data_IF_776846559364
#
_entry.id   IF_776846559364
#
_cell.length_a   1.000
_cell.length_b   1.000
_cell.length_c   1.000
_cell.angle_alpha   90.00
_cell.angle_beta   90.00
_cell.angle_gamma   90.00
#
_symmetry.space_group_name_H-M   'P 1'
#
loop_
_entity.id
_entity.type
_entity.pdbx_description
1 polymer ?
#
# COMPACT_ATOMS: atom_id res chain seq x y z
N UNK A 1 -2.37 -24.74 8.98
CA UNK A 1 -3.27 -23.43 10.61
C UNK A 1 -1.67 -22.68 10.81
N UNK A 2 -1.53 -21.58 10.31
CA UNK A 2 -0.13 -20.72 11.30
C UNK A 2 -0.12 -20.79 12.75
N UNK A 3 0.21 -21.11 13.11
CA UNK A 3 0.48 -21.19 14.84
C UNK A 3 0.70 -19.75 15.34
N UNK A 4 -0.11 -19.01 16.07
CA UNK A 4 -0.33 -17.73 16.19
C UNK A 4 0.89 -17.72 17.09
N UNK A 5 1.87 -18.51 17.93
CA UNK A 5 2.87 -18.01 18.46
C UNK A 5 3.83 -17.81 17.54
N UNK A 6 3.87 -18.42 16.24
CA UNK A 6 4.74 -17.97 14.88
C UNK A 6 4.89 -16.38 14.82
N UNK A 7 3.13 -16.01 14.78
CA UNK A 7 2.82 -14.78 13.89
C UNK A 7 3.60 -13.91 15.22
N UNK A 8 3.16 -14.05 16.46
CA UNK A 8 3.66 -13.19 17.73
C UNK A 8 5.08 -13.21 17.50
N UNK A 9 5.64 -13.94 16.96
CA UNK A 9 7.85 -13.89 17.18
C UNK A 9 7.87 -12.73 16.15
N UNK A 10 7.12 -13.09 14.82
CA UNK A 10 7.39 -11.95 13.85
C UNK A 10 7.09 -10.71 14.09
N UNK A 11 5.95 -10.51 14.66
CA UNK A 11 5.58 -9.15 15.17
C UNK A 11 6.73 -8.35 16.10
N UNK A 12 7.20 -9.40 17.07
CA UNK A 12 8.43 -8.85 17.94
C UNK A 12 9.25 -8.31 17.22
N UNK A 13 9.83 -9.31 15.88
CA UNK A 13 11.09 -8.92 14.63
C UNK A 13 10.72 -7.91 14.09
N UNK A 14 9.45 -7.25 13.59
CA UNK A 14 8.88 -5.96 13.18
C UNK A 14 9.21 -4.89 14.24
N UNK A 15 8.49 -5.11 15.40
CA UNK A 15 8.90 -3.83 16.40
C UNK A 15 10.13 -3.70 16.59
N UNK A 16 10.99 -4.27 16.94
CA UNK A 16 12.38 -4.37 16.98
C UNK A 16 13.63 -3.68 15.83
N UNK A 17 12.91 -4.23 14.56
CA UNK A 17 13.14 -3.54 13.31
C UNK A 17 12.81 -1.82 12.80
N UNK A 18 11.23 -1.81 13.47
CA UNK A 18 10.63 -0.38 13.51
C UNK A 18 11.70 1.03 14.37
N UNK A 19 11.78 -0.21 16.03
CA UNK A 19 13.05 1.15 16.56
C UNK A 19 14.00 1.03 15.55
N UNK A 20 14.77 0.22 15.41
CA UNK A 20 16.02 0.01 14.38
C UNK A 20 15.80 1.16 13.07
N UNK A 21 14.82 1.56 12.87
CA UNK A 21 14.41 1.82 11.26
C UNK A 21 15.42 3.48 11.48
N UNK A 22 16.16 3.39 10.30
CA UNK A 22 17.06 5.01 10.32
C UNK A 22 16.52 6.35 9.63
N UNK A 23 15.31 5.94 9.40
CA UNK A 23 14.02 6.85 8.35
C UNK A 23 12.83 6.89 8.71
N UNK A 24 11.60 7.33 8.46
CA UNK A 24 10.07 7.36 9.14
C UNK A 24 9.35 6.21 8.12
N UNK A 25 10.44 6.25 7.11
CA UNK A 25 9.00 5.71 5.74
C UNK A 25 9.20 4.16 6.09
N UNK A 26 11.01 3.45 6.61
CA UNK A 26 11.10 1.87 6.80
C UNK A 26 10.57 2.05 8.08
N UNK A 27 10.62 3.09 9.38
CA UNK A 27 9.68 2.88 10.46
C UNK A 27 8.17 2.43 9.88
N UNK A 28 7.78 3.13 9.26
CA UNK A 28 5.99 3.19 8.92
C UNK A 28 5.65 1.87 7.80
N UNK A 29 6.68 1.06 7.14
CA UNK A 29 6.51 -0.04 6.61
C UNK A 29 6.63 -1.16 7.47
N UNK A 30 7.62 -0.69 8.69
CA UNK A 30 7.47 -2.62 9.82
C UNK A 30 6.19 -1.94 10.42
N UNK A 31 5.47 -0.75 10.75
CA UNK A 31 4.35 -0.58 11.48
C UNK A 31 3.48 -1.50 10.84
N UNK A 32 3.52 -1.14 9.05
CA UNK A 32 1.95 -1.70 8.29
C UNK A 32 2.18 -3.16 8.57
N UNK A 33 3.63 -3.97 8.64
CA UNK A 33 3.40 -5.08 8.71
C UNK A 33 2.82 -5.98 10.11
N UNK A 34 3.08 -5.13 11.14
CA UNK A 34 3.03 -5.67 12.33
C UNK A 34 1.08 -5.20 12.21
N UNK A 35 0.50 -4.31 11.72
CA UNK A 35 -0.90 -4.00 10.97
C UNK A 35 -1.20 -5.76 10.74
N UNK A 36 -0.53 -6.00 9.19
CA UNK A 36 -1.21 -6.79 8.54
C UNK A 36 -1.00 -8.49 9.74
N UNK A 37 0.24 -8.64 10.63
CA UNK A 37 0.33 -9.79 11.49
C UNK A 37 -0.51 -9.70 12.50
N UNK A 38 -1.54 -8.78 13.02
CA UNK A 38 -2.27 -8.60 14.07
C UNK A 38 -3.96 -8.91 13.38
N UNK A 39 -4.40 -8.39 12.00
CA UNK A 39 -5.32 -8.58 11.15
C UNK A 39 -5.03 -10.37 10.82
N UNK A 40 -4.06 -10.87 10.64
CA UNK A 40 -4.12 -12.52 10.38
C UNK A 40 -4.34 -12.88 11.49
N UNK A 41 -3.68 -12.63 12.71
CA UNK A 41 -4.59 -13.11 13.94
C UNK A 41 -5.49 -12.98 14.35
N UNK A 42 -6.55 -12.39 13.99
CA UNK A 42 -7.70 -11.88 14.37
C UNK A 42 -8.80 -12.48 13.68
N UNK A 43 -8.01 -12.99 11.89
CA UNK A 43 -9.25 -13.51 10.92
C UNK A 43 -8.92 -15.25 11.40
N UNK A 44 -7.75 -15.47 11.81
CA UNK A 44 -7.74 -16.88 12.34
C UNK A 44 -8.96 -17.31 13.64
N UNK A 45 -9.21 -16.44 14.53
CA UNK A 45 -10.10 -16.63 15.25
C UNK A 45 -11.91 -16.39 14.91
N UNK A 46 -11.74 -15.47 13.82
CA UNK A 46 -13.29 -14.89 13.16
C UNK A 46 -13.59 -15.59 11.72
N UNK A 47 -13.86 -16.91 11.78
CA UNK A 47 -13.82 -17.49 10.43
C UNK A 47 -15.03 -16.62 9.03
N UNK A 48 -14.67 -15.40 9.04
CA UNK A 48 -15.36 -14.20 8.31
C UNK A 48 -14.77 -13.51 7.31
N UNK A 49 -13.95 -13.71 6.01
CA UNK A 49 -13.62 -13.17 5.06
C UNK A 49 -13.70 -11.96 5.14
N UNK A 50 -12.80 -10.60 5.18
CA UNK A 50 -12.95 -9.67 4.85
C UNK A 50 -11.46 -9.00 4.00
N UNK A 51 -11.85 -9.81 2.92
CA UNK A 51 -10.73 -9.75 1.61
C UNK A 51 -10.44 -8.15 1.12
N UNK A 52 -10.39 -6.94 1.53
CA UNK A 52 -10.35 -6.01 1.33
C UNK A 52 -9.07 -4.47 1.12
N UNK A 53 -7.97 -5.32 1.48
CA UNK A 53 -6.46 -4.14 1.95
C UNK A 53 -5.79 -4.36 1.00
N UNK A 54 -5.70 -5.03 -0.45
CA UNK A 54 -3.97 -4.99 -0.57
C UNK A 54 -3.92 -4.52 -1.91
N UNK A 55 -4.72 -3.21 -2.06
CA UNK A 55 -4.71 -2.48 -3.05
C UNK A 55 -3.70 -1.28 -3.18
N UNK A 56 -2.99 -0.57 -1.99
CA UNK A 56 -3.06 0.62 -2.02
C UNK A 56 -1.44 0.76 -2.07
N UNK A 57 -0.29 -0.08 -2.34
CA UNK A 57 1.16 0.42 -2.67
C UNK A 57 1.74 0.14 -3.65
N UNK A 58 1.14 0.43 -5.23
CA UNK A 58 1.79 0.92 -6.36
C UNK A 58 1.65 1.86 -7.44
N UNK A 59 1.62 2.90 -6.47
CA UNK A 59 1.64 4.62 -7.70
C UNK A 59 2.51 5.61 -6.93
N UNK A 60 3.62 4.89 -7.07
CA UNK A 60 5.07 6.06 -6.90
C UNK A 60 5.78 5.18 -7.92
N UNK A 61 5.69 5.87 -9.61
CA UNK A 61 7.12 6.20 -10.33
C UNK A 61 6.63 7.25 -11.76
N UNK A 62 7.64 8.42 -11.93
CA UNK A 62 7.94 8.99 -12.94
C UNK A 62 6.99 10.14 -12.68
N UNK A 63 7.29 11.36 -11.86
CA UNK A 63 7.17 12.92 -12.38
C UNK A 63 8.21 13.14 -13.69
N UNK A 64 7.97 14.06 -14.58
CA UNK A 64 8.46 14.83 -15.09
C UNK A 64 9.38 15.01 -16.45
N UNK A 65 9.38 14.77 -17.93
CA UNK A 65 9.88 15.70 -18.58
C UNK A 65 9.99 15.80 -20.07
N UNK A 66 9.16 17.09 -20.72
CA UNK A 66 9.18 16.73 -22.23
C UNK A 66 8.45 16.10 -23.34
N UNK A 67 7.52 16.66 -24.25
CA UNK A 67 8.34 18.03 -25.21
C UNK A 67 7.46 19.45 -25.84
N UNK A 68 8.42 19.88 -25.75
CA UNK A 68 7.90 21.18 -26.35
C UNK A 68 7.83 21.10 -28.01
N UNK A 69 6.56 20.93 -28.35
CA UNK A 69 6.36 21.63 -30.10
C UNK A 69 4.61 22.10 -30.11
N UNK A 70 4.81 22.99 -30.51
CA UNK A 70 3.41 23.23 -30.76
C UNK A 70 2.93 23.29 -32.29
N UNK A 71 2.02 22.73 -32.64
CA UNK A 71 0.72 22.49 -33.80
C UNK A 71 -0.71 22.15 -34.02
N UNK A 72 -0.83 23.05 -33.76
CA UNK A 72 -2.14 23.59 -34.75
C UNK A 72 -3.06 22.76 -34.81
N UNK A 73 -4.54 22.69 -34.64
CA UNK A 73 -5.81 22.70 -35.13
C UNK A 73 -6.23 21.38 -34.98
N UNK A 74 -7.65 21.86 -34.29
CA UNK A 74 -9.28 21.32 -34.47
C UNK A 74 -10.06 20.16 -33.73
N UNK A 75 -10.76 20.39 -32.59
CA UNK A 75 -12.08 20.06 -32.67
C UNK A 75 -12.21 18.54 -32.83
N UNK A 76 -12.26 18.10 -31.53
CA UNK A 76 -12.82 16.62 -31.20
C UNK A 76 -13.38 16.91 -29.77
N UNK A 77 -14.32 17.16 -29.58
CA UNK A 77 -15.34 17.10 -28.29
C UNK A 77 -15.89 15.57 -27.68
N UNK A 78 -14.14 14.69 -27.30
CA UNK A 78 -14.60 13.56 -26.60
C UNK A 78 -13.84 13.33 -25.80
N UNK A 79 -13.63 14.02 -24.34
CA UNK A 79 -13.03 13.49 -23.45
C UNK A 79 -14.22 12.99 -22.11
N UNK A 80 -15.12 12.32 -22.19
CA UNK A 80 -15.88 11.64 -21.63
C UNK A 80 -15.07 10.56 -20.90
N UNK A 81 -14.20 11.48 -19.91
CA UNK A 81 -13.64 10.12 -18.90
C UNK A 81 -13.16 11.10 -17.31
N UNK A 82 -13.64 11.58 -17.13
CA UNK A 82 -13.54 11.98 -15.47
C UNK A 82 -14.08 10.83 -14.85
N UNK A 83 -13.08 9.70 -15.33
CA UNK A 83 -13.02 9.12 -14.60
C UNK A 83 -12.14 8.89 -13.31
N UNK A 84 -12.57 9.06 -12.19
CA UNK A 84 -12.72 9.05 -10.60
C UNK A 84 -12.01 10.75 -10.10
N UNK A 85 -13.05 10.94 -9.85
CA UNK A 85 -13.71 11.70 -8.34
C UNK A 85 -12.80 10.91 -7.26
N UNK A 86 -11.72 11.39 -6.70
CA UNK A 86 -11.14 10.56 -5.23
C UNK A 86 -10.71 11.93 -4.10
#
# INVERSE_FOLDING_TARGET
>A
MIQIQQVLVKMKKEMDAAQAATNEERMRQHIAAIQTLCELVLDTTDGTNNQHYLQTQIKSNKMLTNPSKPSITTDDESSSDSLLDF
#
